data_IF_920434827265
#
_entry.id   IF_920434827265
#
_cell.length_a   1.000
_cell.length_b   1.000
_cell.length_c   1.000
_cell.angle_alpha   90.00
_cell.angle_beta   90.00
_cell.angle_gamma   90.00
#
_symmetry.space_group_name_H-M   'P 1'
#
loop_
_entity.id
_entity.type
_entity.pdbx_description
1 polymer ?
#
# COMPACT_ATOMS: atom_id res chain seq x y z
N UNK A 1 4.09 11.34 -0.08
CA UNK A 1 4.94 10.54 0.66
C UNK A 1 4.77 10.53 1.84
N UNK A 2 5.19 10.32 2.64
CA UNK A 2 4.30 9.37 4.18
C UNK A 2 5.76 9.48 4.61
N UNK A 3 6.33 9.87 6.51
CA UNK A 3 7.16 9.67 6.65
C UNK A 3 7.00 8.92 8.05
N UNK A 4 7.10 7.51 8.51
CA UNK A 4 7.09 6.55 9.42
C UNK A 4 8.09 6.11 10.22
N UNK A 5 8.10 6.34 11.49
CA UNK A 5 9.28 5.08 11.60
C UNK A 5 10.34 5.49 11.45
N UNK A 6 11.24 6.27 10.97
CA UNK A 6 12.41 6.81 9.94
C UNK A 6 12.46 6.24 8.57
N UNK A 7 11.17 6.26 8.15
CA UNK A 7 11.47 5.60 6.93
C UNK A 7 10.49 6.84 6.36
N UNK A 8 10.83 6.29 4.45
CA UNK A 8 9.99 7.11 3.34
C UNK A 8 9.33 6.62 2.73
N UNK A 9 7.97 6.56 2.60
CA UNK A 9 6.79 5.69 1.95
C UNK A 9 6.41 6.94 0.82
N UNK A 10 6.81 6.24 -0.38
CA UNK A 10 5.75 6.79 -1.68
C UNK A 10 4.84 6.21 -2.11
N UNK A 11 3.47 6.44 -1.29
CA UNK A 11 2.15 6.22 -1.94
C UNK A 11 1.81 6.72 -3.41
N UNK A 12 1.54 5.72 -4.18
CA UNK A 12 0.57 5.99 -5.74
C UNK A 12 -0.48 5.09 -5.36
N UNK A 13 -1.29 6.21 -5.50
CA UNK A 13 -3.00 6.02 -5.75
C UNK A 13 -3.23 5.41 -7.06
N UNK A 14 -3.97 4.82 -7.19
CA UNK A 14 -4.62 4.08 -8.05
C UNK A 14 -6.12 4.00 -7.86
N UNK A 15 -7.19 4.66 -9.61
CA UNK A 15 -8.27 4.91 -8.95
C UNK A 15 -9.31 3.02 -9.70
N UNK A 16 -10.33 3.01 -9.06
CA UNK A 16 -10.47 1.58 -8.89
C UNK A 16 -11.61 1.15 -9.82
N UNK A 17 -11.74 2.24 -10.72
CA UNK A 17 -12.64 2.40 -11.99
C UNK A 17 -12.26 1.20 -12.77
N UNK A 18 -13.07 0.58 -13.59
CA UNK A 18 -12.50 -0.25 -14.75
C UNK A 18 -11.47 0.30 -16.23
N UNK A 19 -12.57 1.69 -16.07
CA UNK A 19 -11.93 2.76 -17.00
C UNK A 19 -10.11 2.92 -17.27
N UNK A 20 -10.05 2.95 -15.83
CA UNK A 20 -8.45 3.30 -15.68
C UNK A 20 -7.49 2.35 -15.49
N UNK A 21 -7.95 0.98 -15.69
CA UNK A 21 -7.06 -0.04 -15.39
C UNK A 21 -5.50 0.38 -16.37
N UNK A 22 -5.40 0.59 -17.04
CA UNK A 22 -4.14 0.81 -18.00
C UNK A 22 -3.10 1.68 -17.51
N UNK A 23 -3.47 2.68 -16.50
CA UNK A 23 -2.77 3.26 -15.04
C UNK A 23 -2.80 2.92 -14.38
N UNK A 24 -3.53 2.45 -13.48
CA UNK A 24 -3.04 1.27 -12.32
C UNK A 24 -2.03 0.37 -12.68
N UNK A 25 -2.05 -0.14 -13.94
CA UNK A 25 -1.03 -1.23 -14.54
C UNK A 25 0.19 -0.67 -14.83
N UNK A 26 0.44 0.65 -14.88
CA UNK A 26 1.75 1.24 -15.40
C UNK A 26 2.02 1.30 -13.85
N UNK A 27 1.27 1.95 -13.10
CA UNK A 27 1.88 2.29 -11.73
C UNK A 27 2.47 1.35 -11.29
N UNK A 28 1.83 -0.17 -10.91
CA UNK A 28 2.00 -1.26 -10.68
C UNK A 28 4.12 -1.65 -11.12
N UNK A 29 3.91 -1.09 -12.38
CA UNK A 29 5.55 -1.01 -12.83
C UNK A 29 6.62 0.06 -11.56
N UNK A 30 5.87 0.66 -11.02
CA UNK A 30 6.51 1.71 -10.45
C UNK A 30 6.77 1.45 -8.70
N UNK A 31 6.30 0.17 -8.13
CA UNK A 31 6.22 0.21 -6.68
C UNK A 31 6.76 -1.45 -6.49
N UNK A 32 7.17 -1.16 -4.99
CA UNK A 32 8.11 -2.37 -4.55
C UNK A 32 7.19 -3.38 -3.55
N UNK A 33 5.75 -2.85 -3.64
CA UNK A 33 4.87 -3.61 -2.74
C UNK A 33 3.62 -2.79 -3.38
N UNK A 34 2.83 -3.91 -2.85
CA UNK A 34 0.70 -2.73 -3.01
C UNK A 34 0.12 -3.09 -2.15
N UNK A 35 -0.76 -2.51 -1.54
CA UNK A 35 -1.67 -2.49 -0.35
C UNK A 35 -3.26 -2.96 -1.51
N UNK A 36 -3.83 -3.97 -1.51
CA UNK A 36 -4.53 -4.31 -2.51
C UNK A 36 -5.99 -3.75 -1.04
N UNK A 37 -6.91 -2.91 -1.64
CA UNK A 37 -8.41 -2.56 -0.69
C UNK A 37 -9.06 -3.38 -0.92
N UNK A 38 -10.07 -4.46 -0.29
CA UNK A 38 -11.20 -4.80 -0.26
C UNK A 38 -12.33 -4.57 0.11
N UNK A 39 -13.42 -4.46 -0.62
CA UNK A 39 -14.66 -3.83 0.59
C UNK A 39 -14.80 -4.93 0.66
N UNK A 40 -15.39 -5.05 2.33
CA UNK A 40 -16.29 -6.06 3.46
C UNK A 40 -17.06 -6.34 3.03
N UNK A 41 -18.02 -5.33 2.20
CA UNK A 41 -19.58 -6.09 1.68
C UNK A 41 -19.04 -6.67 0.45
N UNK A 42 -18.72 -6.19 -0.27
CA UNK A 42 -18.76 -6.89 -1.92
C UNK A 42 -17.59 -8.38 -2.13
N UNK A 43 -16.20 -8.13 -1.05
CA UNK A 43 -15.45 -9.01 -1.30
C UNK A 43 -14.64 -8.95 -2.48
N UNK A 44 -14.07 -9.74 -2.98
CA UNK A 44 -12.81 -9.89 -4.20
C UNK A 44 -14.21 -9.15 -5.79
N UNK A 45 -13.85 -8.89 -6.23
CA UNK A 45 -14.46 -8.00 -7.52
C UNK A 45 -13.64 -8.82 -8.88
N UNK A 46 -14.04 -8.62 -10.03
CA UNK A 46 -13.34 -9.00 -11.30
C UNK A 46 -12.12 -8.13 -11.39
N UNK A 47 -12.15 -7.01 -10.86
CA UNK A 47 -11.06 -6.54 -10.94
C UNK A 47 -9.70 -6.29 -10.15
N UNK A 48 -10.25 -6.99 -8.72
CA UNK A 48 -9.53 -7.31 -7.68
C UNK A 48 -8.52 -8.55 -8.39
N UNK A 49 -8.91 -9.85 -8.74
CA UNK A 49 -8.18 -10.62 -9.38
C UNK A 49 -7.44 -10.06 -10.72
N UNK A 50 -7.65 -9.26 -10.98
CA UNK A 50 -7.02 -8.75 -12.37
C UNK A 50 -5.68 -8.42 -11.96
N UNK A 51 -5.59 -7.63 -11.26
CA UNK A 51 -4.61 -6.78 -10.24
C UNK A 51 -3.68 -7.98 -9.78
N UNK A 52 -4.08 -8.64 -9.25
CA UNK A 52 -3.58 -9.56 -7.96
C UNK A 52 -3.04 -10.56 -9.39
N UNK A 53 -3.04 -10.81 -10.23
CA UNK A 53 -2.41 -11.94 -11.77
C UNK A 53 -1.53 -10.83 -11.90
N UNK A 54 -1.19 -9.42 -11.85
CA UNK A 54 -0.58 -8.39 -12.50
C UNK A 54 0.53 -8.49 -11.68
N UNK A 55 0.06 -8.18 -9.85
CA UNK A 55 0.79 -7.91 -9.00
C UNK A 55 1.84 -9.85 -8.96
N UNK A 56 1.11 -10.61 -9.13
CA UNK A 56 1.70 -12.14 -8.88
C UNK A 56 2.78 -12.16 -10.22
N UNK A 57 2.44 -12.09 -10.96
CA UNK A 57 3.57 -12.54 -12.65
C UNK A 57 4.76 -11.60 -12.67
N UNK A 58 4.87 -10.40 -11.76
CA UNK A 58 5.74 -9.49 -11.00
C UNK A 58 6.56 -9.94 -9.79
N UNK A 59 6.11 -10.66 -9.37
CA UNK A 59 6.31 -11.28 -7.73
C UNK A 59 6.56 -9.68 -6.99
N UNK A 60 5.24 -9.37 -6.80
CA UNK A 60 5.33 -8.14 -5.99
C UNK A 60 4.49 -8.33 -4.57
N UNK A 61 4.93 -8.34 -3.55
CA UNK A 61 4.60 -8.47 -2.65
C UNK A 61 3.15 -8.12 -2.21
N UNK A 62 1.72 -8.34 -1.93
CA UNK A 62 0.84 -7.69 -1.60
C UNK A 62 0.56 -7.77 -0.11
N UNK A 63 -0.48 -6.85 0.41
CA UNK A 63 -1.07 -6.35 1.48
C UNK A 63 -2.31 -6.24 1.40
N UNK A 64 -3.40 -7.12 1.96
CA UNK A 64 -4.40 -6.97 2.15
C UNK A 64 -5.29 -6.31 2.83
N UNK A 65 -5.89 -5.01 2.73
CA UNK A 65 -6.45 -4.76 3.54
C UNK A 65 -8.74 -4.43 3.23
N UNK A 66 -8.82 -5.27 4.66
CA UNK A 66 -10.40 -5.63 4.30
C UNK A 66 -11.17 -4.11 4.53
N UNK A 67 -11.80 -3.57 4.14
CA UNK A 67 -12.18 -2.21 4.71
C UNK A 67 -13.22 -1.84 4.26
N UNK A 68 -14.12 -0.43 5.38
CA UNK A 68 -15.39 -0.70 5.23
C UNK A 68 -16.23 -1.24 6.52
N UNK A 69 -15.57 -1.54 7.25
CA UNK A 69 -16.13 -2.44 8.52
C UNK A 69 -17.42 -1.78 9.52
N UNK A 70 -16.92 -0.37 8.95
CA UNK A 70 -17.83 0.61 9.59
C UNK A 70 -19.40 0.14 9.34
N UNK A 71 -19.48 -0.16 8.23
CA UNK A 71 -20.88 -0.66 7.40
C UNK A 71 -20.76 -2.52 7.56
N UNK A 72 -22.10 -3.79 7.69
CA UNK A 72 -22.60 -4.25 6.85
C UNK A 72 -21.84 -4.99 5.96
N UNK A 73 -21.02 -6.14 5.96
CA UNK A 73 -20.18 -6.56 5.60
C UNK A 73 -20.61 -8.08 5.70
N UNK A 74 -19.93 -9.25 4.55
CA UNK A 74 -19.97 -10.69 4.87
C UNK A 74 -18.94 -11.04 5.93
N UNK A 75 -19.12 -12.43 6.46
CA UNK A 75 -18.17 -12.53 7.20
C UNK A 75 -17.16 -12.73 7.32
N UNK A 76 -15.80 -12.21 8.42
CA UNK A 76 -14.51 -12.36 8.40
C UNK A 76 -13.88 -13.53 7.60
N UNK A 77 -14.35 -14.95 8.29
CA UNK A 77 -13.68 -16.15 7.84
C UNK A 77 -14.33 -16.14 6.45
N UNK A 78 -15.40 -15.69 5.99
CA UNK A 78 -15.92 -16.44 4.73
C UNK A 78 -15.61 -15.49 3.53
N UNK A 79 -14.93 -13.94 4.00
CA UNK A 79 -13.84 -12.94 3.29
C UNK A 79 -12.16 -13.30 3.01
N UNK A 80 -11.57 -14.05 4.18
CA UNK A 80 -10.52 -14.95 3.68
C UNK A 80 -10.50 -16.70 2.69
N UNK A 81 -11.41 -16.93 2.79
CA UNK A 81 -11.87 -18.16 2.33
C UNK A 81 -12.25 -17.43 0.69
N UNK A 82 -12.99 -16.29 0.61
CA UNK A 82 -12.88 -15.83 -0.88
C UNK A 82 -11.76 -15.54 -1.46
N UNK A 83 -10.72 -14.82 -0.94
CA UNK A 83 -9.23 -14.15 -1.03
C UNK A 83 -8.55 -15.15 -1.66
N UNK A 84 -8.46 -16.45 -0.45
CA UNK A 84 -7.53 -17.52 -0.76
C UNK A 84 -8.14 -18.04 -2.64
N UNK A 85 -9.34 -18.48 -2.57
CA UNK A 85 -10.33 -19.03 -3.43
C UNK A 85 -9.95 -18.14 -4.98
N UNK A 86 -9.99 -16.78 -4.59
CA UNK A 86 -10.21 -15.91 -6.33
C UNK A 86 -8.56 -15.35 -6.38
N UNK A 87 -7.79 -15.09 -5.03
CA UNK A 87 -6.45 -14.46 -5.64
C UNK A 87 -5.70 -15.40 -5.87
N UNK A 88 -5.71 -16.98 -5.58
CA UNK A 88 -5.17 -17.98 -5.43
C UNK A 88 -3.49 -17.50 -4.93
N UNK A 89 -3.77 -16.89 -3.57
CA UNK A 89 -2.71 -16.68 -2.51
C UNK A 89 -3.10 -17.07 -1.47
N UNK A 90 -2.06 -17.76 -0.58
CA UNK A 90 -2.37 -17.73 0.80
C UNK A 90 -2.66 -16.85 1.47
N UNK A 91 -3.40 -16.70 2.32
CA UNK A 91 -3.50 -15.26 3.53
C UNK A 91 -3.33 -15.48 4.27
N UNK A 92 -3.00 -14.31 5.43
CA UNK A 92 -2.06 -14.45 7.20
C UNK A 92 -3.07 -13.58 7.74
N UNK A 93 -4.06 -13.66 8.43
CA UNK A 93 -4.59 -12.62 8.89
C UNK A 93 -4.17 -11.87 10.50
N UNK A 94 -3.76 -10.31 10.23
CA UNK A 94 -2.42 -10.26 11.55
C UNK A 94 -3.53 -9.19 12.57
N UNK A 95 -4.73 -8.82 11.71
CA UNK A 95 -5.74 -8.12 12.92
C UNK A 95 -6.96 -8.44 12.60
N UNK A 96 -7.88 -9.18 13.56
CA UNK A 96 -9.30 -9.60 13.81
C UNK A 96 -10.19 -8.39 13.87
N UNK A 97 -11.42 -8.45 13.16
CA UNK A 97 -12.39 -7.32 13.50
C UNK A 97 -13.27 -7.97 14.72
N UNK A 98 -13.06 -6.82 15.94
CA UNK A 98 -14.79 -6.88 16.81
C UNK A 98 -15.82 -6.74 16.28
N UNK A 99 -17.06 -7.23 15.89
CA UNK A 99 -18.15 -6.81 15.01
C UNK A 99 -17.92 -6.14 13.35
N UNK A 100 -18.76 -5.78 13.10
CA UNK A 100 -19.10 -4.68 12.08
C UNK A 100 -20.34 -3.72 11.92
N UNK A 101 -20.45 -3.04 11.40
CA UNK A 101 -21.21 -1.83 10.96
C UNK A 101 -21.13 -1.33 12.31
N UNK A 102 -22.46 -0.41 12.62
CA UNK A 102 -22.76 0.31 14.21
C UNK A 102 -22.15 -0.31 15.44
N UNK A 103 -21.92 -2.02 15.01
CA UNK A 103 -21.19 -2.47 16.50
C UNK A 103 -20.09 -3.01 16.19
N UNK A 104 -19.46 -2.22 15.06
CA UNK A 104 -17.67 -2.22 15.47
C UNK A 104 -17.09 -1.88 16.57
N UNK A 105 -16.45 -2.50 17.03
CA UNK A 105 -15.56 -1.90 18.49
C UNK A 105 -14.17 -1.85 18.32
N UNK A 106 -13.92 -2.66 17.67
CA UNK A 106 -12.01 -2.61 17.39
C UNK A 106 -11.59 -3.71 16.67
N UNK A 107 -10.23 -4.15 16.77
CA UNK A 107 -9.71 -5.09 16.48
C UNK A 107 -8.73 -5.85 17.13
N UNK A 108 -7.90 -7.28 17.31
CA UNK A 108 -7.04 -7.68 17.84
C UNK A 108 -6.21 -7.92 17.21
N UNK A 109 -5.03 -7.29 17.58
CA UNK A 109 -3.79 -7.69 16.77
C UNK A 109 -3.01 -8.56 17.21
N UNK A 110 -3.12 -10.02 16.07
CA UNK A 110 -2.55 -11.47 16.35
C UNK A 110 -0.91 -11.03 16.93
N UNK A 111 0.12 -10.38 16.08
CA UNK A 111 1.11 -9.79 16.16
C UNK A 111 1.42 -9.37 17.30
N UNK A 112 0.94 -8.48 18.18
CA UNK A 112 1.05 -7.35 19.37
C UNK A 112 -0.02 -8.69 20.37
N UNK A 113 -0.35 -9.81 19.97
CA UNK A 113 -1.33 -10.12 20.64
C UNK A 113 -2.50 -9.66 21.84
N UNK A 114 -2.61 -8.34 21.58
CA UNK A 114 -4.01 -7.28 22.12
C UNK A 114 -4.66 -6.88 21.77
N UNK A 115 -5.97 -6.07 22.44
CA UNK A 115 -7.28 -6.04 22.06
C UNK A 115 -7.43 -4.56 21.74
N UNK A 116 -7.49 -3.69 20.40
CA UNK A 116 -7.68 -2.31 20.20
C UNK A 116 -8.81 -1.75 20.41
N UNK A 117 -9.79 -1.61 21.75
CA UNK A 117 -10.95 -0.56 20.67
C UNK A 117 -11.06 0.63 21.14
N UNK A 118 -11.73 1.46 19.88
CA UNK A 118 -12.25 2.46 19.48
C UNK A 118 -13.19 2.92 21.08
N UNK A 119 -12.85 4.48 21.01
CA UNK A 119 -13.81 5.33 22.25
C UNK A 119 -15.27 5.31 21.44
N UNK A 120 -15.70 4.70 22.63
CA UNK A 120 -17.19 5.22 21.91
C UNK A 120 -17.68 6.35 21.66
N UNK A 121 -18.40 6.60 20.51
CA UNK A 121 -18.99 8.19 20.36
C UNK A 121 -17.86 8.43 19.51
N UNK A 122 -16.98 8.44 19.24
CA UNK A 122 -15.72 9.44 18.10
C UNK A 122 -15.94 8.24 16.94
N UNK A 123 -16.42 9.32 15.90
CA UNK A 123 -16.47 8.85 14.60
C UNK A 123 -15.10 8.07 13.51
N UNK A 124 -14.13 9.29 14.53
CA UNK A 124 -12.68 8.74 14.29
C UNK A 124 -11.57 9.18 15.35
N UNK A 125 -10.69 8.27 14.64
CA UNK A 125 -9.44 7.68 15.81
C UNK A 125 -8.10 9.08 14.83
N UNK A 126 -7.83 9.83 15.77
CA UNK A 126 -6.79 10.58 15.21
C UNK A 126 -5.54 11.08 16.35
N UNK A 127 -5.45 10.41 17.45
CA UNK A 127 -4.54 10.00 18.33
C UNK A 127 -4.63 8.78 18.70
N UNK A 128 -3.37 8.46 19.44
CA UNK A 128 -3.53 6.90 20.54
C UNK A 128 -3.93 7.05 21.75
N UNK A 129 -4.86 8.12 22.22
CA UNK A 129 -5.38 8.53 23.42
C UNK A 129 -7.03 7.69 23.46
N UNK A 130 -7.10 7.79 21.59
CA UNK A 130 -8.44 7.46 21.53
C UNK A 130 -8.89 5.62 21.31
N UNK A 131 -7.72 5.36 21.99
CA UNK A 131 -7.72 3.48 21.82
C UNK A 131 -7.53 3.21 23.27
N UNK A 132 -8.47 2.09 23.59
CA UNK A 132 -8.23 1.22 24.55
C UNK A 132 -7.43 0.35 24.25
N UNK A 133 -5.82 0.35 25.03
CA UNK A 133 -5.40 -1.14 24.40
C UNK A 133 -5.72 -2.45 26.46
N UNK A 134 -5.59 -3.29 25.73
CA UNK A 134 -5.89 -4.38 26.23
C UNK A 134 -5.18 -5.85 26.04
N UNK A 135 -3.76 -6.07 26.79
CA UNK A 135 -2.89 -6.95 26.07
C UNK A 135 -3.20 -8.58 26.72
N UNK A 136 -4.45 -8.64 27.46
CA UNK A 136 -4.60 -10.02 27.63
C UNK A 136 -6.16 -9.97 27.20
N UNK A 137 -6.26 -11.67 26.51
CA UNK A 137 -7.75 -11.69 26.12
C UNK A 137 -8.12 -12.28 26.68
N UNK A 138 -8.21 -12.85 28.51
CA UNK A 138 -8.89 -13.53 29.63
C UNK A 138 -9.04 -12.10 30.55
N UNK A 139 -8.46 -10.83 30.60
CA UNK A 139 -8.87 -9.60 30.98
C UNK A 139 -10.41 -9.06 31.11
N UNK A 140 -11.08 -9.57 32.07
CA UNK A 140 -11.85 -8.99 32.50
C UNK A 140 -12.73 -7.27 32.13
N UNK A 141 -11.72 -6.88 31.76
CA UNK A 141 -12.32 -5.66 31.12
C UNK A 141 -12.87 -5.80 29.82
N UNK A 142 -12.51 -7.01 29.20
CA UNK A 142 -13.29 -7.16 27.70
C UNK A 142 -14.73 -7.85 28.08
N UNK A 143 -14.76 -8.11 29.27
CA UNK A 143 -15.99 -9.11 29.13
C UNK A 143 -16.99 -7.50 29.49
N UNK A 144 -16.25 -6.86 29.81
CA UNK A 144 -17.33 -5.73 30.58
C UNK A 144 -17.55 -4.66 29.72
N UNK A 145 -16.31 -4.54 28.44
CA UNK A 145 -16.49 -3.38 27.13
C UNK A 145 -17.18 -3.54 25.97
N UNK A 146 -16.88 -5.61 26.12
CA UNK A 146 -17.65 -6.41 24.34
C UNK A 146 -18.85 -6.78 25.06
N UNK A 147 -18.86 -7.07 26.36
CA UNK A 147 -20.41 -7.91 26.89
C UNK A 147 -20.22 -9.46 25.73
N UNK A 148 -21.52 -9.79 25.00
CA UNK A 148 -21.64 -11.38 24.95
C UNK A 148 -20.27 -11.32 23.78
N UNK A 149 -19.87 -10.05 23.36
CA UNK A 149 -18.95 -10.25 21.96
C UNK A 149 -17.36 -10.68 22.21
N UNK A 150 -16.61 -10.64 23.82
CA UNK A 150 -15.45 -10.96 24.19
C UNK A 150 -15.57 -12.72 23.73
N UNK A 151 -16.71 -13.14 24.53
CA UNK A 151 -16.58 -14.69 23.95
C UNK A 151 -16.92 -15.23 22.63
N UNK A 152 -17.18 -14.31 21.66
CA UNK A 152 -16.92 -14.65 20.71
C UNK A 152 -15.67 -14.27 19.85
N UNK A 153 -14.97 -13.34 20.65
CA UNK A 153 -13.67 -13.13 19.93
C UNK A 153 -12.25 -13.69 20.62
N UNK A 154 -12.68 -14.65 21.47
CA UNK A 154 -11.66 -15.66 22.18
C UNK A 154 -11.74 -16.25 21.51
N UNK A 155 -13.27 -17.01 21.11
CA UNK A 155 -13.27 -18.62 20.28
C UNK A 155 -13.37 -18.43 18.85
N UNK A 156 -12.49 -16.81 17.81
CA UNK A 156 -12.57 -16.57 16.68
C UNK A 156 -10.81 -16.71 16.64
N UNK A 157 -10.56 -16.36 17.79
CA UNK A 157 -8.50 -16.31 17.80
C UNK A 157 -8.33 -17.78 18.24
N UNK A 158 -9.13 -18.61 18.95
CA UNK A 158 -8.63 -20.14 19.17
C UNK A 158 -8.48 -20.16 18.08
N UNK A 159 -9.76 -20.39 16.90
CA UNK A 159 -9.79 -20.87 15.69
C UNK A 159 -8.54 -20.37 14.80
N UNK A 160 -8.54 -19.07 14.54
CA UNK A 160 -7.51 -18.76 13.74
C UNK A 160 -6.00 -19.24 13.99
N UNK A 161 -5.85 -18.93 15.47
CA UNK A 161 -4.46 -19.92 15.99
C UNK A 161 -4.15 -20.99 15.96
N UNK A 162 -5.34 -22.35 15.98
CA UNK A 162 -5.72 -23.32 15.44
C UNK A 162 -5.34 -23.77 13.91
N UNK A 163 -5.67 -22.70 12.50
CA UNK A 163 -5.96 -22.94 11.39
C UNK A 163 -4.48 -22.30 10.59
N UNK A 164 -3.77 -21.17 10.88
CA UNK A 164 -2.68 -20.26 10.62
C UNK A 164 -1.44 -20.22 11.81
N UNK A 165 -0.14 -20.97 10.49
CA UNK A 165 1.10 -20.90 11.35
C UNK A 165 1.34 -19.48 11.66
N UNK A 166 2.71 -18.84 12.54
CA UNK A 166 3.20 -17.72 12.52
C UNK A 166 3.65 -17.12 11.45
N UNK A 167 3.19 -15.99 11.43
CA UNK A 167 3.32 -15.07 10.14
C UNK A 167 4.59 -14.93 9.44
N UNK A 168 5.13 -15.51 8.20
CA UNK A 168 6.36 -15.22 7.64
C UNK A 168 6.49 -13.92 6.89
N UNK A 169 7.33 -13.16 7.10
CA UNK A 169 8.12 -11.76 6.27
C UNK A 169 8.67 -12.15 4.55
N UNK A 170 9.54 -13.36 5.07
CA UNK A 170 9.65 -13.98 3.83
C UNK A 170 8.70 -14.19 3.21
N UNK A 171 8.00 -15.19 3.19
CA UNK A 171 7.08 -15.60 2.47
C UNK A 171 5.85 -14.27 1.87
N UNK A 172 6.08 -13.16 2.74
CA UNK A 172 5.50 -11.77 2.44
C UNK A 172 6.21 -11.69 0.93
N UNK A 173 7.50 -11.36 1.44
CA UNK A 173 8.42 -10.97 0.35
C UNK A 173 8.54 -11.94 -0.76
N UNK A 174 8.22 -12.98 -0.86
CA UNK A 174 7.99 -14.13 -1.78
C UNK A 174 6.73 -14.42 -2.56
N UNK A 175 6.31 -13.55 -2.41
CA UNK A 175 4.47 -13.59 -2.75
C UNK A 175 3.64 -14.33 -2.71
N UNK A 176 4.13 -15.40 -1.56
CA UNK A 176 3.44 -16.50 -1.45
C UNK A 176 2.35 -16.60 -0.51
N UNK A 177 2.34 -15.68 0.28
CA UNK A 177 1.48 -15.19 1.66
C UNK A 177 1.26 -13.91 1.71
N UNK A 178 -0.40 -13.12 1.38
CA UNK A 178 -0.27 -11.89 1.71
C UNK A 178 -1.21 -12.07 3.13
N UNK A 179 -0.35 -11.05 3.98
CA UNK A 179 -0.72 -10.42 5.43
C UNK A 179 -2.33 -9.76 5.35
N UNK A 180 -3.38 -10.19 6.18
CA UNK A 180 -4.89 -9.46 6.00
C UNK A 180 -4.77 -8.92 7.16
N UNK A 181 -5.54 -7.42 6.59
CA UNK A 181 -5.72 -6.46 8.21
C UNK A 181 -7.16 -6.06 7.62
N UNK A 182 -8.07 -5.62 8.70
CA UNK A 182 -9.12 -5.36 8.95
C UNK A 182 -10.03 -4.05 9.10
N UNK A 183 -10.28 -2.90 8.98
CA UNK A 183 -10.75 -1.96 9.55
C UNK A 183 -11.44 -1.24 8.34
N UNK A 184 -11.43 0.09 9.07
CA UNK A 184 -12.27 1.09 8.22
C UNK A 184 -11.70 2.48 8.28
N UNK A 185 -11.31 3.10 7.03
CA UNK A 185 -10.25 4.10 6.29
C UNK A 185 -10.81 5.14 6.80
N UNK A 186 -12.56 5.46 6.45
CA UNK A 186 -12.91 6.42 6.75
C UNK A 186 -13.05 6.39 8.19
N UNK A 187 -12.90 5.67 9.15
CA UNK A 187 -12.94 6.05 10.43
C UNK A 187 -11.29 6.12 11.28
N UNK A 188 -10.68 6.00 10.33
CA UNK A 188 -9.02 5.30 10.57
C UNK A 188 -9.07 4.18 11.87
N UNK A 189 -9.76 3.43 11.40
CA UNK A 189 -10.18 2.17 12.25
C UNK A 189 -9.00 0.90 12.19
N UNK A 190 -7.93 0.22 12.70
CA UNK A 190 -7.16 -0.69 12.02
C UNK A 190 -5.90 -0.12 10.75
N UNK A 191 -6.13 1.23 10.31
CA UNK A 191 -4.98 1.52 9.80
C UNK A 191 -3.44 1.86 10.34
N UNK A 192 -3.84 1.87 11.75
CA UNK A 192 -2.22 2.09 12.55
C UNK A 192 -1.86 0.88 12.65
N UNK A 193 -2.92 -0.39 12.56
CA UNK A 193 -1.39 -1.63 12.62
C UNK A 193 -1.15 -1.98 10.90
N UNK A 194 -2.00 -2.30 10.01
CA UNK A 194 -1.53 -1.59 8.94
C UNK A 194 -0.70 -1.45 8.15
N UNK A 195 0.01 0.08 8.69
CA UNK A 195 0.52 1.06 8.48
C UNK A 195 2.01 0.72 9.42
N UNK A 196 1.60 0.47 10.35
CA UNK A 196 3.20 -0.21 11.39
C UNK A 196 3.24 -1.23 11.09
N UNK A 197 2.55 -1.98 10.98
CA UNK A 197 3.40 -3.66 9.54
C UNK A 197 3.92 -3.35 8.46
N UNK A 198 2.95 -2.69 7.86
CA UNK A 198 4.07 -2.28 6.55
C UNK A 198 5.63 -1.71 6.68
N UNK A 199 5.24 -0.58 7.16
CA UNK A 199 6.79 0.00 7.81
C UNK A 199 7.98 -1.29 8.12
N UNK A 200 7.55 -2.10 8.86
CA UNK A 200 8.39 -3.30 9.27
C UNK A 200 8.50 -3.93 8.42
N UNK A 201 7.49 -4.67 7.51
CA UNK A 201 8.10 -6.04 6.22
C UNK A 201 7.85 -5.41 4.97
N UNK A 202 7.56 -4.05 4.52
CA UNK A 202 7.40 -3.49 3.26
C UNK A 202 9.04 -3.52 2.39
N UNK A 203 9.16 -4.38 1.42
CA UNK A 203 10.37 -4.08 0.68
C UNK A 203 11.19 -2.79 0.68
N UNK A 204 12.46 -2.82 0.80
CA UNK A 204 12.78 -1.26 0.25
C UNK A 204 12.95 -1.79 -1.56
N UNK A 205 13.38 -0.27 -2.25
CA UNK A 205 13.66 -0.58 -3.71
C UNK A 205 13.98 -1.80 -4.10
N UNK A 206 13.57 -2.25 -5.22
CA UNK A 206 14.27 -3.66 -5.70
C UNK A 206 14.97 -3.65 -6.61
N UNK A 207 15.57 -4.23 -6.90
CA UNK A 207 16.40 -4.36 -8.35
C UNK A 207 15.56 -3.75 -9.79
N UNK A 208 16.28 -3.87 -10.84
CA UNK A 208 15.14 -3.22 -11.82
C UNK A 208 16.12 -4.11 -13.25
N UNK A 209 15.25 -5.00 -14.03
CA UNK A 209 15.90 -5.42 -14.88
C UNK A 209 16.02 -4.81 -16.49
N UNK A 210 16.58 -4.70 -17.03
CA UNK A 210 16.68 -3.89 -18.16
C UNK A 210 16.88 -4.57 -19.47
N UNK A 211 16.87 -4.11 -20.84
CA UNK A 211 17.17 -5.26 -21.91
C UNK A 211 19.11 -5.42 -21.88
N UNK A 212 19.44 -4.64 -21.23
CA UNK A 212 21.00 -4.77 -20.92
C UNK A 212 21.94 -5.57 -19.54
N UNK A 213 20.99 -5.29 -19.06
CA UNK A 213 21.69 -5.41 -17.43
C UNK A 213 20.57 -5.18 -16.15
N UNK A 214 21.14 -6.05 -15.34
CA UNK A 214 20.13 -5.70 -13.95
C UNK A 214 20.60 -4.24 -13.45
N UNK A 215 19.81 -3.24 -12.82
CA UNK A 215 20.25 -2.43 -11.99
C UNK A 215 20.11 -2.39 -10.66
N UNK A 216 21.35 -2.08 -9.80
CA UNK A 216 20.95 -2.53 -8.77
C UNK A 216 20.70 -0.86 -7.82
N UNK A 217 19.75 -0.77 -6.72
CA UNK A 217 19.35 0.25 -6.37
C UNK A 217 21.07 1.47 -6.01
N UNK A 218 21.55 0.69 -5.21
CA UNK A 218 22.50 0.91 -4.44
C UNK A 218 23.99 1.27 -5.26
N UNK A 219 23.63 1.33 -6.91
CA UNK A 219 24.72 1.80 -7.64
C UNK A 219 24.98 3.22 -7.47
N UNK A 220 26.11 4.25 -7.92
CA UNK A 220 26.34 5.40 -7.71
C UNK A 220 25.83 6.08 -9.18
N UNK A 221 25.86 5.34 -9.95
CA UNK A 221 25.25 5.74 -11.49
C UNK A 221 23.90 6.16 -11.59
N UNK A 222 23.18 7.39 -11.65
CA UNK A 222 21.60 7.44 -11.20
C UNK A 222 20.90 6.66 -13.06
N UNK A 223 19.79 6.49 -12.70
CA UNK A 223 18.93 5.66 -13.52
C UNK A 223 17.23 5.73 -13.36
N UNK A 224 16.48 6.28 -14.31
CA UNK A 224 15.19 5.82 -14.01
C UNK A 224 14.63 6.03 -15.26
N UNK A 225 13.27 5.49 -14.82
CA UNK A 225 11.99 5.78 -15.90
C UNK A 225 10.92 5.95 -15.61
N UNK A 226 10.43 6.72 -16.81
CA UNK A 226 8.89 7.21 -17.07
C UNK A 226 8.32 6.21 -17.20
N UNK A 227 6.92 6.18 -15.93
CA UNK A 227 6.08 5.04 -15.84
C UNK A 227 4.55 5.76 -16.10
N UNK A 228 4.37 7.01 -16.21
CA UNK A 228 3.00 8.28 -16.12
C UNK A 228 3.42 9.18 -16.84
N UNK A 229 2.33 9.55 -17.57
CA UNK A 229 2.59 11.04 -18.08
C UNK A 229 1.25 11.60 -17.92
N UNK A 230 0.72 12.47 -17.13
CA UNK A 230 -0.26 13.60 -16.82
C UNK A 230 -0.26 14.81 -18.21
N UNK A 231 -1.04 14.57 -18.98
CA UNK A 231 -1.17 16.06 -19.80
C UNK A 231 -2.28 16.74 -19.20
N UNK A 232 -2.31 17.93 -19.76
CA UNK A 232 -3.41 18.49 -19.24
C UNK A 232 -4.13 18.96 -18.17
N UNK A 233 -2.71 19.65 -16.85
CA UNK A 233 -3.42 19.86 -15.94
C UNK A 233 -3.66 21.35 -15.51
N UNK A 234 -3.33 22.03 -16.63
CA UNK A 234 -3.58 23.08 -16.73
C UNK A 234 -4.52 23.43 -17.66
N UNK A 235 -5.56 23.67 -17.92
CA UNK A 235 -6.67 23.68 -19.51
C UNK A 235 -5.77 25.13 -20.52
N UNK A 236 -5.45 26.09 -19.75
CA UNK A 236 -4.88 27.12 -20.44
C UNK A 236 -2.98 26.58 -20.77
N UNK A 237 -2.34 26.03 -20.66
CA UNK A 237 -1.27 25.00 -20.57
C UNK A 237 -0.96 23.97 -21.64
N UNK A 238 -0.31 23.94 -22.48
CA UNK A 238 0.09 21.82 -23.34
C UNK A 238 1.13 21.39 -21.96
N UNK A 239 0.77 21.71 -21.12
CA UNK A 239 2.25 21.17 -20.17
C UNK A 239 1.88 19.69 -19.61
N UNK A 240 3.15 19.04 -20.14
CA UNK A 240 2.69 17.13 -19.39
C UNK A 240 3.70 17.46 -18.50
N UNK A 241 3.44 16.26 -17.11
CA UNK A 241 4.62 16.25 -16.31
C UNK A 241 4.30 14.49 -16.59
N UNK A 242 5.47 14.30 -16.97
CA UNK A 242 5.84 12.70 -16.52
C UNK A 242 6.50 12.66 -15.22
N UNK A 243 5.77 11.49 -14.63
CA UNK A 243 6.04 10.99 -13.43
C UNK A 243 7.53 9.80 -13.68
N UNK A 244 8.40 10.06 -13.67
CA UNK A 244 9.69 8.80 -13.21
C UNK A 244 10.10 8.57 -12.10
N UNK A 245 10.33 7.12 -11.94
CA UNK A 245 11.02 6.38 -10.69
C UNK A 245 12.56 6.45 -10.46
N UNK A 246 12.64 6.60 -9.66
CA UNK A 246 14.07 6.61 -9.46
C UNK A 246 14.59 4.90 -9.19
N UNK A 247 15.68 4.55 -9.74
CA UNK A 247 16.22 2.77 -9.49
C UNK A 247 17.20 3.07 -8.85
N UNK A 248 18.28 3.87 -9.67
CA UNK A 248 19.71 4.05 -8.83
C UNK A 248 20.48 5.11 -8.68
N UNK A 249 21.25 5.40 -7.73
CA UNK A 249 22.01 6.48 -7.78
C UNK A 249 20.95 7.92 -7.10
N UNK A 250 21.22 8.79 -7.39
CA UNK A 250 21.18 10.03 -6.91
C UNK A 250 19.69 10.84 -8.58
N UNK A 251 18.96 11.28 -8.08
CA UNK A 251 18.39 12.48 -9.16
C UNK A 251 18.83 13.48 -8.35
N UNK A 252 19.74 14.92 -8.96
CA UNK A 252 20.06 16.14 -8.89
C UNK A 252 19.35 17.15 -9.57
N UNK A 253 18.55 18.33 -9.04
CA UNK A 253 18.37 19.36 -9.80
C UNK A 253 19.35 19.77 -11.12
N UNK A 254 18.77 20.62 -11.80
CA UNK A 254 19.89 20.71 -12.82
C UNK A 254 20.74 20.15 -13.88
N UNK A 255 20.88 19.02 -13.36
CA UNK A 255 21.89 18.03 -13.63
C UNK A 255 21.66 17.24 -14.92
N UNK A 256 22.71 17.62 -15.95
CA UNK A 256 22.10 16.82 -16.80
C UNK A 256 21.99 14.99 -17.04
N UNK A 257 20.73 14.39 -17.58
CA UNK A 257 20.46 12.95 -17.18
C UNK A 257 20.21 12.30 -19.05
N UNK A 258 21.14 11.77 -19.61
CA UNK A 258 20.71 11.08 -21.07
C UNK A 258 19.64 10.50 -20.97
N UNK A 259 19.09 11.29 -21.89
CA UNK A 259 17.69 10.49 -22.39
C UNK A 259 18.03 9.34 -23.46
N UNK A 260 17.88 8.11 -22.58
CA UNK A 260 18.22 6.98 -23.89
C UNK A 260 17.90 6.93 -25.19
N UNK A 261 16.64 7.18 -25.57
CA UNK A 261 16.14 7.10 -26.89
C UNK A 261 16.79 7.93 -27.42
N UNK A 262 16.35 9.12 -27.47
CA UNK A 262 16.71 10.10 -27.88
C UNK A 262 18.31 10.96 -27.93
N UNK A 263 19.21 9.73 -27.08
CA UNK A 263 20.64 10.15 -27.04
C UNK A 263 21.23 11.35 -26.83
N UNK A 264 20.19 12.14 -26.02
CA UNK A 264 20.54 13.67 -26.14
C UNK A 264 20.11 13.86 -23.98
N UNK A 265 21.14 15.02 -23.53
CA UNK A 265 21.08 15.58 -22.19
C UNK A 265 19.75 16.27 -21.99
N UNK A 266 19.24 15.91 -20.89
CA UNK A 266 18.06 16.88 -20.19
C UNK A 266 18.61 16.94 -19.10
N UNK A 267 17.66 18.29 -19.02
CA UNK A 267 18.00 19.13 -17.51
C UNK A 267 16.75 19.60 -16.82
N UNK A 268 16.17 18.87 -16.12
CA UNK A 268 15.22 19.46 -15.17
C UNK A 268 15.40 20.64 -14.57
N UNK A 269 14.88 21.58 -14.48
CA UNK A 269 14.85 22.69 -13.42
C UNK A 269 13.80 23.12 -12.17
N UNK A 270 12.80 22.47 -12.42
CA UNK A 270 11.14 22.70 -11.83
C UNK A 270 10.68 20.68 -11.91
N UNK A 271 11.82 20.20 -11.10
CA UNK A 271 11.20 18.72 -10.58
C UNK A 271 10.40 19.24 -9.34
N UNK A 272 9.67 17.85 -9.56
CA UNK A 272 8.37 18.24 -8.55
C UNK A 272 8.08 16.66 -7.70
N UNK A 273 7.73 16.99 -6.34
CA UNK A 273 7.37 15.98 -5.53
C UNK A 273 5.83 16.35 -5.26
N UNK A 274 4.73 14.98 -5.23
CA UNK A 274 3.49 15.64 -4.58
C UNK A 274 3.63 14.89 -3.04
N UNK A 275 2.40 15.31 -2.50
CA UNK A 275 2.12 15.48 -1.22
C UNK A 275 0.74 15.85 -1.39
N UNK A 276 -0.44 14.39 -1.98
CA UNK A 276 -1.79 14.46 -2.10
C UNK A 276 -2.02 15.57 -3.46
N UNK A 277 -2.63 16.86 -2.87
CA UNK A 277 -2.94 17.91 -4.08
C UNK A 277 -1.75 18.31 -4.06
N UNK A 278 -0.72 18.69 -2.66
CA UNK A 278 0.58 19.54 -3.55
C UNK A 278 1.54 19.66 -3.47
N UNK A 279 2.10 19.88 -4.37
CA UNK A 279 3.23 20.11 -5.11
C UNK A 279 4.74 20.84 -4.89
N UNK A 280 5.66 20.31 -4.36
CA UNK A 280 7.16 20.94 -3.94
C UNK A 280 7.75 20.76 -4.83
N UNK A 281 8.73 21.54 -5.35
CA UNK A 281 10.25 21.42 -5.80
C UNK A 281 10.81 20.72 -5.22
N UNK A 282 11.56 19.43 -5.88
CA UNK A 282 12.70 18.50 -4.93
C UNK A 282 13.68 18.68 -5.33
N UNK A 283 15.24 19.42 -4.65
CA UNK A 283 16.50 19.34 -5.40
C UNK A 283 17.10 18.14 -5.69
N UNK A 284 16.78 17.13 -4.85
CA UNK A 284 17.48 15.87 -5.13
C UNK A 284 16.06 14.71 -4.93
N UNK A 285 16.51 12.95 -5.49
CA UNK A 285 15.45 11.84 -5.12
C UNK A 285 16.29 11.11 -5.23
N UNK A 286 16.32 9.70 -4.46
CA UNK A 286 16.64 8.60 -4.65
C UNK A 286 15.97 7.91 -4.45
N UNK A 287 17.01 6.24 -4.68
CA UNK A 287 15.76 4.97 -5.08
C UNK A 287 14.57 4.55 -4.37
N UNK A 288 13.63 4.75 -4.68
CA UNK A 288 12.25 4.47 -4.70
C UNK A 288 11.55 5.52 -4.72
N UNK A 289 11.53 6.62 -4.77
CA UNK A 289 11.08 7.64 -5.08
C UNK A 289 10.47 8.31 -6.61
N UNK A 290 9.62 9.26 -6.39
CA UNK A 290 9.27 9.32 -7.76
C UNK A 290 8.95 10.75 -8.22
N UNK A 291 9.59 11.56 -8.75
CA UNK A 291 9.70 12.77 -9.16
C UNK A 291 8.92 12.96 -10.44
N UNK A 292 8.19 14.14 -10.74
CA UNK A 292 7.06 14.78 -11.16
C UNK A 292 8.06 15.48 -12.63
N UNK A 293 8.49 15.19 -13.37
CA UNK A 293 9.64 16.22 -14.75
C UNK A 293 8.49 17.04 -15.55
N UNK A 294 8.76 18.53 -15.73
CA UNK A 294 7.65 19.00 -16.49
C UNK A 294 8.58 18.70 -17.81
N UNK A 295 7.78 18.20 -18.73
CA UNK A 295 7.76 17.54 -20.31
C UNK A 295 6.88 18.88 -21.32
N UNK A 296 7.66 18.86 -22.69
CA UNK A 296 7.18 19.48 -23.47
C UNK A 296 7.08 18.73 -24.95
N UNK A 297 6.57 17.51 -24.38
CA UNK A 297 6.36 16.10 -25.40
C UNK A 297 7.44 15.37 -25.71
N UNK A 298 8.61 15.38 -25.18
CA UNK A 298 9.76 14.62 -25.54
C UNK A 298 9.76 13.55 -24.96
N UNK A 299 9.44 13.40 -23.71
CA UNK A 299 9.55 12.19 -23.27
C UNK A 299 8.01 11.11 -23.12
N UNK A 300 8.24 9.84 -23.23
CA UNK A 300 7.67 8.30 -22.91
C UNK A 300 7.50 8.13 -21.88
N UNK A 301 6.28 7.47 -22.07
CA UNK A 301 6.41 5.96 -20.83
C UNK A 301 7.08 5.13 -21.28
N UNK A 302 7.89 4.68 -20.24
CA UNK A 302 9.33 3.62 -20.55
C UNK A 302 10.48 4.36 -21.00
N UNK A 303 10.25 5.73 -21.19
CA UNK A 303 11.81 6.47 -21.30
C UNK A 303 12.56 6.00 -20.46
N UNK A 304 13.72 5.94 -20.47
CA UNK A 304 14.78 6.10 -19.12
C UNK A 304 15.70 6.76 -19.01
N UNK A 305 16.03 7.38 -18.32
CA UNK A 305 16.89 8.97 -17.96
C UNK A 305 18.50 7.69 -17.27
N UNK A 306 19.42 8.18 -17.51
CA UNK A 306 21.00 8.23 -16.70
C UNK A 306 21.86 9.01 -16.43
#
# INVERSE_FOLDING_TARGET
MLFRSGKIINILDTPGHKDLAEDTYRTLTAVDSVILVVDAAKGVEEQTERLMQVCRMRSTPVIIFINKLDRQGKDPFELLDELEDKLDISVHPLTWPINMGSSFKGVYNLQEQNVRLYTPGKTRVEDDDDLLIVSDLADEILDIKLDSDAGKLREDIELIEGVYDDFSADDYLAGITAPVFFGSALNNFGVFELLTTFTGIAPSPGKRETDTRIVEPHEEQFSGFVFKIHANLDPRHRDRIAFLRVCSGRFEKDKPFLHTRSKKDRRFSTPYTFMASRKSIVSEAYPGDVVGLYDRGDLKIGDSLT
#
